data_IF_465992682489
#
_entry.id   IF_465992682489
#
_cell.length_a   1.000
_cell.length_b   1.000
_cell.length_c   1.000
_cell.angle_alpha   90.00
_cell.angle_beta   90.00
_cell.angle_gamma   90.00
#
_symmetry.space_group_name_H-M   'P 1'
#
loop_
_entity.id
_entity.type
_entity.pdbx_description
1 polymer ?
#
# COMPACT_ATOMS: atom_id res chain seq x y z
N UNK A 1 -1.35 6.35 15.09
CA UNK A 1 -0.58 7.16 14.66
C UNK A 1 0.63 5.75 14.28
N UNK A 2 1.20 5.54 15.44
CA UNK A 2 2.13 4.37 14.89
C UNK A 2 2.47 2.84 13.97
N UNK A 3 0.99 2.46 13.86
CA UNK A 3 0.87 1.47 12.74
C UNK A 3 0.92 1.86 11.38
N UNK A 4 0.21 3.04 11.34
CA UNK A 4 0.07 3.92 9.86
C UNK A 4 1.25 4.03 9.38
N UNK A 5 2.69 4.90 10.10
CA UNK A 5 3.90 4.68 10.18
C UNK A 5 3.96 3.58 9.36
N UNK A 6 4.04 2.22 10.10
CA UNK A 6 4.70 1.28 9.65
C UNK A 6 4.01 0.68 8.31
N UNK A 7 3.22 0.93 7.94
CA UNK A 7 2.03 0.66 6.89
C UNK A 7 2.98 1.44 5.74
N UNK A 8 2.70 3.00 5.63
CA UNK A 8 3.82 3.40 4.85
C UNK A 8 5.30 3.09 5.06
N UNK A 9 6.15 2.95 5.90
CA UNK A 9 7.51 2.36 5.60
C UNK A 9 7.46 1.11 4.85
N UNK A 10 6.55 0.04 4.98
CA UNK A 10 6.52 -1.00 4.68
C UNK A 10 6.20 -0.67 2.42
N UNK A 11 5.32 0.18 2.71
CA UNK A 11 4.86 0.16 1.10
C UNK A 11 6.21 1.27 0.27
N UNK A 12 6.85 2.07 1.19
CA UNK A 12 8.53 2.56 0.43
C UNK A 12 9.35 1.24 0.36
N UNK A 13 9.57 0.48 1.73
CA UNK A 13 10.43 -0.32 1.11
C UNK A 13 10.24 -1.17 0.45
N UNK A 14 9.18 -1.77 -0.38
CA UNK A 14 8.03 -2.64 -1.26
C UNK A 14 9.30 -1.78 -2.62
N UNK A 15 8.66 -0.54 -2.76
CA UNK A 15 9.17 0.22 -3.80
C UNK A 15 10.65 0.19 -4.03
N UNK A 16 11.17 0.15 -3.11
CA UNK A 16 12.77 0.17 -2.94
C UNK A 16 13.44 -1.05 -3.19
N UNK A 17 13.06 -2.20 -2.62
CA UNK A 17 12.94 -3.39 -3.42
C UNK A 17 13.08 -3.64 -4.78
N UNK A 18 11.83 -3.39 -5.05
CA UNK A 18 11.27 -3.69 -6.95
C UNK A 18 12.67 -2.55 -7.63
N UNK A 19 12.90 -1.42 -7.46
CA UNK A 19 14.22 -0.56 -7.96
C UNK A 19 15.48 -1.28 -7.63
N UNK A 20 15.83 -2.16 -6.60
CA UNK A 20 17.27 -2.62 -6.47
C UNK A 20 17.04 -3.68 -7.22
N UNK A 21 16.18 -4.51 -7.16
CA UNK A 21 16.29 -5.65 -7.92
C UNK A 21 16.41 -5.22 -9.85
N UNK A 22 15.72 -4.31 -10.23
CA UNK A 22 15.53 -3.78 -11.76
C UNK A 22 17.07 -3.35 -11.54
N UNK A 23 17.87 -2.79 -11.14
CA UNK A 23 18.98 -2.09 -11.07
C UNK A 23 20.28 -3.04 -11.11
N UNK A 24 20.17 -3.92 -10.09
CA UNK A 24 20.94 -5.30 -9.85
C UNK A 24 20.68 -5.87 -11.15
N UNK A 25 19.57 -6.24 -11.92
CA UNK A 25 19.82 -7.07 -13.23
C UNK A 25 20.43 -6.44 -14.45
N UNK A 26 20.38 -4.93 -13.95
CA UNK A 26 21.18 -4.00 -15.08
C UNK A 26 20.28 -2.77 -15.57
N UNK A 27 18.67 -3.26 -15.24
CA UNK A 27 18.23 -2.09 -15.98
C UNK A 27 18.22 -0.65 -15.99
N UNK A 28 18.06 0.28 -16.12
CA UNK A 28 17.78 1.74 -16.20
C UNK A 28 17.09 1.64 -15.36
N UNK A 29 17.18 2.69 -14.60
CA UNK A 29 16.00 3.74 -13.70
C UNK A 29 14.89 3.93 -14.39
N UNK A 30 14.63 4.62 -15.59
CA UNK A 30 13.64 4.49 -16.15
C UNK A 30 12.88 3.59 -16.55
N UNK A 31 13.66 2.13 -16.64
CA UNK A 31 13.17 0.60 -17.17
C UNK A 31 12.36 0.08 -16.09
N UNK A 32 13.31 0.79 -14.21
CA UNK A 32 12.41 0.27 -13.31
C UNK A 32 11.28 0.92 -13.31
N UNK A 33 10.77 2.23 -13.65
CA UNK A 33 9.86 2.93 -13.42
C UNK A 33 8.68 2.65 -14.30
N UNK A 34 9.02 1.77 -15.41
CA UNK A 34 8.11 1.18 -16.47
C UNK A 34 7.56 -0.41 -16.05
N UNK A 35 8.76 -0.84 -15.19
CA UNK A 35 8.58 -2.10 -14.51
C UNK A 35 7.59 -2.39 -13.52
N UNK A 36 7.49 -0.79 -12.85
CA UNK A 36 6.44 -1.06 -11.67
C UNK A 36 5.19 -0.30 -12.45
N UNK A 37 5.44 0.27 -13.27
CA UNK A 37 4.00 0.49 -13.95
C UNK A 37 3.41 -0.92 -15.07
N UNK A 38 4.05 -1.76 -15.85
CA UNK A 38 3.94 -2.61 -16.08
C UNK A 38 3.62 -3.76 -15.20
N UNK A 39 3.96 -3.97 -13.66
CA UNK A 39 3.69 -4.31 -12.43
C UNK A 39 2.15 -4.22 -12.05
N UNK A 40 1.47 -2.79 -12.16
CA UNK A 40 0.61 -2.54 -11.99
C UNK A 40 -0.71 -2.52 -12.97
N UNK A 41 -0.15 -2.33 -14.25
CA UNK A 41 -0.77 -3.04 -15.41
C UNK A 41 -0.95 -4.14 -15.45
N UNK A 42 0.15 -5.35 -15.48
CA UNK A 42 -0.54 -6.81 -15.24
C UNK A 42 -0.93 -7.47 -14.67
N UNK A 43 -1.28 -6.38 -12.68
CA UNK A 43 -2.17 -6.93 -11.76
C UNK A 43 -3.68 -6.25 -12.51
N UNK A 44 -3.89 -7.66 -12.59
CA UNK A 44 -5.82 -7.88 -12.59
C UNK A 44 -6.83 -7.07 -12.07
N UNK A 45 -7.68 -6.65 -12.56
CA UNK A 45 -8.11 -5.78 -12.08
C UNK A 45 -9.27 -6.17 -10.86
N UNK A 46 -9.85 -7.02 -10.73
CA UNK A 46 -9.91 -7.65 -9.92
C UNK A 46 -9.26 -8.03 -8.47
N UNK A 47 -7.97 -8.13 -8.81
CA UNK A 47 -6.94 -8.38 -7.49
C UNK A 47 -6.54 -6.75 -7.29
N UNK A 48 -6.55 -5.97 -8.35
CA UNK A 48 -6.04 -4.76 -7.80
C UNK A 48 -7.53 -4.17 -7.10
N UNK A 49 -8.73 -4.39 -7.30
CA UNK A 49 -9.73 -3.95 -6.37
C UNK A 49 -9.83 -4.63 -5.19
N UNK A 50 -9.36 -6.25 -4.94
CA UNK A 50 -9.11 -6.75 -3.58
C UNK A 50 -7.91 -6.41 -2.97
N UNK A 51 -6.92 -5.96 -3.54
CA UNK A 51 -5.42 -5.13 -2.32
C UNK A 51 -5.84 -3.99 -2.03
N UNK A 52 -6.30 -3.56 -2.71
CA UNK A 52 -7.10 -1.88 -2.14
C UNK A 52 -8.37 -1.94 -1.35
N UNK A 53 -9.19 -2.70 -1.55
CA UNK A 53 -10.15 -3.08 -0.15
C UNK A 53 -9.62 -3.66 0.87
N UNK A 54 -8.58 -4.41 0.81
CA UNK A 54 -7.41 -4.65 1.74
C UNK A 54 -6.62 -3.97 2.45
N UNK A 55 -6.27 -3.20 1.95
CA UNK A 55 -5.24 -1.81 2.14
C UNK A 55 -6.31 -0.98 3.19
N UNK A 56 -7.37 -0.99 2.73
CA UNK A 56 -8.26 0.25 3.20
C UNK A 56 -9.03 -0.56 4.80
N UNK A 57 -9.23 -1.39 4.49
CA UNK A 57 -10.04 -2.28 5.46
C UNK A 57 -9.42 -1.48 6.65
N UNK A 58 -8.26 -1.95 7.61
CA UNK A 58 -7.76 -1.41 8.50
C UNK A 58 -7.76 0.30 8.96
N UNK A 59 -8.12 0.69 7.84
CA UNK A 59 -8.88 2.24 7.67
C UNK A 59 -10.01 2.62 7.95
N UNK A 60 -10.84 1.80 7.97
CA UNK A 60 -12.21 1.26 8.05
C UNK A 60 -12.44 1.31 9.33
N UNK A 61 -11.77 0.21 9.77
CA UNK A 61 -11.61 -0.55 11.40
C UNK A 61 -11.31 0.78 12.61
N UNK A 62 -10.03 1.36 11.90
CA UNK A 62 -9.68 2.26 13.02
C UNK A 62 -10.72 3.70 13.02
N UNK A 63 -11.39 3.94 11.94
CA UNK A 63 -12.75 5.11 11.54
C UNK A 63 -13.89 4.70 12.79
N UNK A 64 -13.90 3.19 12.01
CA UNK A 64 -15.46 3.55 13.22
C UNK A 64 -15.26 2.89 14.28
N UNK A 65 -14.09 2.07 14.61
CA UNK A 65 -13.72 1.61 16.94
C UNK A 65 -13.90 3.64 17.06
N UNK A 66 -13.38 4.34 16.44
CA UNK A 66 -13.04 5.89 16.79
C UNK A 66 -14.18 6.71 17.23
N UNK A 67 -15.14 6.80 15.80
CA UNK A 67 -16.76 7.07 15.92
C UNK A 67 -17.04 6.15 17.27
N UNK A 68 -17.17 4.84 17.13
CA UNK A 68 -18.10 4.17 18.67
C UNK A 68 -17.60 4.23 19.74
N UNK A 69 -16.60 5.14 19.84
CA UNK A 69 -16.19 5.40 21.45
C UNK A 69 -16.18 6.43 21.46
N UNK A 70 -16.55 7.99 20.77
CA UNK A 70 -16.82 9.22 20.59
C UNK A 70 -18.46 9.05 21.19
N UNK A 71 -18.86 8.03 20.73
CA UNK A 71 -20.59 7.88 20.47
C UNK A 71 -20.78 7.18 22.11
N UNK A 72 -20.03 6.45 22.98
CA UNK A 72 -19.84 5.90 24.10
C UNK A 72 -19.52 6.78 24.69
N UNK A 73 -18.84 7.46 24.88
CA UNK A 73 -18.56 8.57 25.91
C UNK A 73 -19.00 9.67 25.81
N UNK A 74 -20.46 9.87 25.26
CA UNK A 74 -21.49 11.12 25.02
C UNK A 74 -22.90 10.91 25.47
N UNK A 75 -22.76 9.22 26.22
CA UNK A 75 -24.00 8.81 27.05
C UNK A 75 -23.93 8.08 27.81
#
# INVERSE_FOLDING_TARGET
>A
MKNLLIYLLLCILAIIIVVIMDLLTGMSLSLSFQSISAVFSVTNIPLLIFMISILILPFIIVITTSLKKRIHQHK
#
